data_IF_702343963988
#
_entry.id   IF_702343963988
#
_cell.length_a   1.000
_cell.length_b   1.000
_cell.length_c   1.000
_cell.angle_alpha   90.00
_cell.angle_beta   90.00
_cell.angle_gamma   90.00
#
_symmetry.space_group_name_H-M   'P 1'
#
loop_
_entity.id
_entity.type
_entity.pdbx_description
1 polymer ?
#
# COMPACT_ATOMS: atom_id res chain seq x y z
N UNK A 1 53.05 22.36 4.25
CA UNK A 1 51.82 23.21 4.16
C UNK A 1 50.39 22.67 4.77
N UNK A 2 50.54 22.65 5.96
CA UNK A 2 49.40 21.69 6.41
C UNK A 2 48.11 22.67 6.61
N UNK A 3 46.73 22.43 5.89
CA UNK A 3 45.47 23.00 6.38
C UNK A 3 44.42 22.53 7.68
N UNK A 4 44.23 23.14 8.69
CA UNK A 4 43.15 22.32 9.62
C UNK A 4 41.72 22.89 9.15
N UNK A 5 40.96 21.55 8.76
CA UNK A 5 40.00 21.61 8.90
C UNK A 5 38.82 21.29 10.31
N UNK A 6 38.59 22.40 10.44
CA UNK A 6 37.42 22.79 11.35
C UNK A 6 36.11 22.11 11.44
N UNK A 7 35.69 20.88 12.09
CA UNK A 7 34.01 20.75 12.20
C UNK A 7 33.51 21.58 13.16
N UNK A 8 32.19 22.26 12.58
CA UNK A 8 31.03 22.54 13.65
C UNK A 8 29.94 22.46 13.14
N UNK A 9 29.14 21.37 13.69
CA UNK A 9 27.76 21.28 13.54
C UNK A 9 26.71 21.82 14.83
N UNK A 10 26.01 22.94 14.35
CA UNK A 10 24.87 22.79 15.45
C UNK A 10 24.06 22.50 15.50
N UNK A 11 23.61 21.37 16.72
CA UNK A 11 22.24 20.87 16.72
C UNK A 11 21.79 22.08 17.44
N UNK A 12 20.56 22.64 16.92
CA UNK A 12 19.40 23.18 17.78
C UNK A 12 18.50 22.11 18.45
N UNK A 13 18.14 22.46 19.73
CA UNK A 13 16.86 21.94 20.16
C UNK A 13 15.69 22.28 20.46
N UNK A 14 14.66 21.35 20.21
CA UNK A 14 13.49 21.47 20.10
C UNK A 14 12.99 21.83 21.53
N UNK A 15 12.23 22.85 21.70
CA UNK A 15 11.19 23.31 22.37
C UNK A 15 10.21 24.07 22.01
N UNK A 16 8.83 23.49 22.88
CA UNK A 16 7.51 24.31 22.42
C UNK A 16 6.05 22.93 22.42
N UNK A 17 6.20 22.75 23.87
CA UNK A 17 4.59 22.76 24.24
C UNK A 17 3.52 24.00 24.21
N UNK A 18 2.39 23.31 23.62
CA UNK A 18 1.20 23.96 23.34
C UNK A 18 0.09 23.08 23.76
N UNK A 19 -1.32 23.13 24.82
CA UNK A 19 -1.89 22.35 25.64
C UNK A 19 -3.69 22.50 24.28
N UNK A 20 -4.02 21.57 24.78
CA UNK A 20 -5.40 22.11 24.38
C UNK A 20 -6.30 22.50 25.17
N UNK A 21 -7.49 23.18 24.85
CA UNK A 21 -8.81 24.11 26.03
C UNK A 21 -9.56 23.91 24.97
N UNK A 22 -10.62 23.49 25.38
CA UNK A 22 -12.17 23.95 25.97
C UNK A 22 -13.23 23.81 25.24
N UNK A 23 -14.25 22.97 25.68
CA UNK A 23 -15.94 23.58 25.63
C UNK A 23 -16.74 23.16 24.62
N UNK A 24 -18.07 22.25 25.00
CA UNK A 24 -18.87 21.67 23.92
C UNK A 24 -20.22 22.35 23.57
N UNK A 25 -21.04 21.71 22.99
CA UNK A 25 -22.35 22.36 23.33
C UNK A 25 -23.36 21.00 22.13
N UNK A 26 -24.26 20.44 22.45
CA UNK A 26 -25.25 19.59 22.66
C UNK A 26 -26.21 20.50 21.88
N UNK A 27 -26.62 19.82 20.71
CA UNK A 27 -28.39 20.56 19.59
C UNK A 27 -29.01 19.50 19.12
N UNK A 28 -29.86 19.31 19.82
CA UNK A 28 -30.75 18.04 18.97
C UNK A 28 -31.68 18.99 17.91
N UNK A 29 -31.99 18.86 16.94
CA UNK A 29 -33.18 19.10 16.39
C UNK A 29 -33.60 18.11 15.20
N UNK A 30 -34.95 17.49 15.20
CA UNK A 30 -35.21 16.54 14.62
C UNK A 30 -36.77 17.33 13.23
N UNK A 31 -36.75 17.09 11.95
CA UNK A 31 -37.64 16.86 11.59
C UNK A 31 -37.76 15.71 10.57
N UNK A 32 -37.99 14.87 10.10
CA UNK A 32 -38.54 13.86 9.38
C UNK A 32 -39.63 14.33 8.39
N UNK A 33 -39.78 14.38 6.89
CA UNK A 33 -40.07 12.88 7.00
C UNK A 33 -39.54 12.55 4.95
N UNK A 34 -40.26 11.26 4.69
CA UNK A 34 -40.23 10.17 3.47
C UNK A 34 -39.91 10.87 1.93
N UNK A 35 -38.82 10.23 1.21
CA UNK A 35 -39.21 9.89 -0.05
C UNK A 35 -38.54 8.70 -0.50
N UNK A 36 -39.72 8.07 -1.11
CA UNK A 36 -39.50 6.95 -1.52
C UNK A 36 -38.76 7.49 -3.43
N UNK A 37 -37.94 5.92 -3.74
CA UNK A 37 -37.65 5.94 -5.19
C UNK A 37 -35.74 6.13 -5.56
N UNK A 38 -35.26 5.00 -5.16
CA UNK A 38 -35.02 4.41 -6.89
C UNK A 38 -34.03 3.80 -6.01
N UNK A 39 -34.25 2.27 -6.58
CA UNK A 39 -33.50 1.33 -6.78
C UNK A 39 -32.66 1.37 -7.99
N UNK A 40 -31.50 1.71 -7.62
CA UNK A 40 -30.27 2.20 -8.06
C UNK A 40 -29.78 0.74 -8.23
N UNK A 41 -30.43 0.00 -9.10
CA UNK A 41 -30.01 -0.99 -10.69
C UNK A 41 -28.36 -0.94 -10.48
N UNK A 42 -28.22 -1.89 -9.41
CA UNK A 42 -26.26 -2.07 -9.54
C UNK A 42 -25.96 -2.66 -10.76
N UNK A 43 -24.84 -2.29 -11.80
CA UNK A 43 -24.84 -3.19 -12.80
C UNK A 43 -23.99 -4.18 -12.44
N UNK A 44 -24.68 -5.81 -12.87
CA UNK A 44 -24.18 -6.77 -12.46
C UNK A 44 -22.46 -6.86 -12.91
N UNK A 45 -22.13 -6.19 -11.65
CA UNK A 45 -20.38 -6.13 -12.11
C UNK A 45 -19.85 -7.87 -11.62
N UNK A 46 -19.32 -8.23 -12.71
CA UNK A 46 -18.72 -9.53 -12.15
C UNK A 46 -17.58 -9.12 -10.95
N UNK A 47 -17.33 -10.00 -10.00
CA UNK A 47 -16.27 -9.63 -8.62
C UNK A 47 -14.94 -9.52 -9.38
N UNK A 48 -13.76 -8.24 -9.18
CA UNK A 48 -12.66 -8.35 -10.03
C UNK A 48 -11.95 -9.34 -9.28
N UNK A 49 -11.29 -10.35 -10.00
CA UNK A 49 -10.78 -11.55 -9.80
C UNK A 49 -9.06 -11.09 -8.45
N UNK A 50 -9.34 -11.49 -7.72
CA UNK A 50 -8.32 -11.57 -6.65
C UNK A 50 -7.24 -12.52 -6.22
N UNK A 51 -5.71 -12.55 -6.19
CA UNK A 51 -4.90 -13.23 -5.87
C UNK A 51 -4.12 -12.99 -4.49
N UNK A 52 -4.22 -13.84 -3.74
CA UNK A 52 -3.29 -14.02 -3.06
C UNK A 52 -1.76 -14.96 -2.87
N UNK A 53 -0.72 -14.21 -2.77
CA UNK A 53 0.78 -15.01 -2.61
C UNK A 53 1.04 -15.27 -1.46
N UNK A 54 1.29 -16.45 -0.87
CA UNK A 54 1.62 -16.68 0.64
C UNK A 54 2.88 -17.75 0.33
N UNK A 55 4.03 -17.31 1.51
CA UNK A 55 5.25 -17.71 1.52
C UNK A 55 4.88 -19.29 1.87
N UNK A 56 5.93 -20.24 0.88
CA UNK A 56 6.30 -21.41 1.95
C UNK A 56 7.65 -21.76 2.49
N UNK A 57 7.38 -21.84 4.06
CA UNK A 57 8.42 -21.55 5.04
C UNK A 57 8.70 -23.03 5.44
N UNK A 58 8.33 -24.16 5.10
CA UNK A 58 9.15 -25.91 5.68
C UNK A 58 10.62 -26.27 4.76
N UNK A 59 11.30 -24.77 3.97
CA UNK A 59 12.21 -25.71 3.50
C UNK A 59 13.57 -24.34 3.90
N UNK A 60 14.58 -25.08 4.24
CA UNK A 60 16.21 -24.39 4.89
C UNK A 60 16.46 -23.10 3.92
N UNK A 61 16.27 -23.34 2.73
CA UNK A 61 16.20 -21.38 2.06
C UNK A 61 14.87 -21.29 1.42
N UNK A 62 13.82 -21.27 2.22
CA UNK A 62 12.58 -20.04 1.97
C UNK A 62 12.52 -19.03 2.22
N UNK A 63 12.13 -18.59 0.74
CA UNK A 63 12.05 -16.95 0.68
C UNK A 63 10.91 -16.49 1.76
N UNK A 64 11.39 -15.79 2.67
CA UNK A 64 10.21 -15.25 3.79
C UNK A 64 9.73 -13.63 3.51
N UNK A 65 8.46 -13.52 3.40
CA UNK A 65 8.23 -12.31 2.78
C UNK A 65 6.68 -12.06 3.68
N UNK A 66 5.78 -11.08 3.71
CA UNK A 66 4.47 -10.97 3.87
C UNK A 66 3.50 -11.69 2.98
N UNK A 67 2.55 -12.12 3.09
CA UNK A 67 1.55 -12.13 2.48
C UNK A 67 1.00 -11.14 0.79
N UNK A 68 0.85 -11.46 0.04
CA UNK A 68 0.45 -10.25 -0.91
C UNK A 68 -0.58 -10.51 -1.75
N UNK A 69 -1.42 -9.71 -0.75
CA UNK A 69 -3.25 -9.14 -1.92
C UNK A 69 -3.32 -8.21 -3.02
N UNK A 70 -3.64 -9.26 -3.99
CA UNK A 70 -3.80 -7.81 -4.77
C UNK A 70 -4.87 -8.44 -5.86
N UNK A 71 -5.73 -7.19 -6.10
CA UNK A 71 -7.10 -7.22 -7.65
C UNK A 71 -6.13 -7.49 -8.66
N UNK A 72 -6.53 -8.17 -9.85
CA UNK A 72 -5.79 -8.25 -11.05
C UNK A 72 -7.32 -7.98 -11.99
N UNK A 73 -8.11 -7.10 -12.01
CA UNK A 73 -8.40 -6.61 -13.12
C UNK A 73 -7.90 -7.03 -14.77
N UNK A 74 -8.50 -7.01 -15.55
CA UNK A 74 -8.74 -7.32 -16.86
C UNK A 74 -7.68 -6.29 -17.51
N UNK A 75 -6.75 -6.77 -18.33
CA UNK A 75 -5.65 -6.04 -18.31
C UNK A 75 -4.35 -5.64 -17.66
N UNK A 76 -4.62 -5.89 -16.46
CA UNK A 76 -3.96 -6.02 -15.69
C UNK A 76 -2.50 -6.76 -15.83
N UNK A 77 -1.46 -5.97 -15.29
CA UNK A 77 -0.37 -7.40 -15.41
C UNK A 77 0.70 -6.43 -14.14
N UNK A 78 0.58 -7.83 -12.88
CA UNK A 78 1.36 -7.43 -12.36
C UNK A 78 2.99 -8.29 -12.10
N UNK A 79 3.39 -7.57 -12.10
CA UNK A 79 5.18 -7.89 -12.46
C UNK A 79 5.74 -8.29 -10.86
N UNK A 80 6.79 -9.33 -10.93
CA UNK A 80 6.86 -10.00 -9.71
C UNK A 80 8.33 -9.89 -10.07
N UNK A 81 9.46 -9.38 -9.27
CA UNK A 81 11.21 -9.54 -9.31
C UNK A 81 11.58 -8.83 -7.91
N UNK A 82 12.70 -8.68 -8.22
CA UNK A 82 13.99 -7.90 -7.41
C UNK A 82 14.55 -6.37 -8.18
N UNK A 83 13.14 -5.35 -7.80
CA UNK A 83 13.80 -4.18 -8.63
C UNK A 83 14.36 -3.53 -7.74
N UNK A 84 15.29 -2.51 -8.90
CA UNK A 84 16.39 -1.57 -8.05
C UNK A 84 16.16 -0.08 -7.78
N UNK A 85 14.86 0.24 -8.67
CA UNK A 85 14.28 1.27 -8.50
C UNK A 85 13.16 1.17 -7.01
N UNK A 86 13.39 2.17 -5.92
CA UNK A 86 12.36 2.40 -4.83
C UNK A 86 10.78 2.77 -5.33
N UNK A 87 10.44 3.12 -6.29
CA UNK A 87 9.03 2.98 -6.50
C UNK A 87 7.94 1.37 -6.31
N UNK A 88 7.11 2.42 -4.99
CA UNK A 88 6.27 0.92 -4.73
C UNK A 88 5.12 1.34 -5.46
N UNK A 89 5.03 0.22 -6.72
CA UNK A 89 4.25 0.66 -7.94
C UNK A 89 2.89 -0.54 -7.51
N UNK A 90 1.51 -0.13 -7.73
CA UNK A 90 0.79 -1.09 -7.65
C UNK A 90 0.33 -2.13 -8.01
N UNK A 91 1.24 -2.04 -9.35
CA UNK A 91 1.15 -3.55 -10.16
C UNK A 91 2.68 -3.87 -10.10
N UNK A 92 3.42 -4.05 -9.05
CA UNK A 92 4.53 -4.44 -8.64
C UNK A 92 4.59 -5.07 -7.74
N UNK A 93 5.32 -6.73 -7.38
CA UNK A 93 5.74 -7.31 -6.17
C UNK A 93 7.07 -6.83 -6.30
N UNK A 94 7.52 -6.96 -5.17
CA UNK A 94 8.85 -6.10 -5.05
C UNK A 94 9.77 -7.34 -4.03
N UNK A 95 10.47 -7.99 -4.00
CA UNK A 95 11.79 -8.54 -3.74
C UNK A 95 12.81 -8.22 -3.38
N UNK A 96 13.25 -8.23 -2.07
CA UNK A 96 14.46 -7.36 -2.09
C UNK A 96 15.27 -8.01 -1.41
N UNK A 97 15.38 -9.66 -2.18
CA UNK A 97 16.18 -11.16 -2.39
C UNK A 97 17.10 -11.55 -3.59
N UNK A 98 18.13 -11.93 -3.40
CA UNK A 98 18.82 -11.85 -4.08
C UNK A 98 18.56 -13.21 -4.91
N UNK A 99 17.93 -14.17 -4.39
CA UNK A 99 17.06 -15.31 -5.33
C UNK A 99 15.95 -15.11 -5.70
N UNK A 100 15.31 -13.89 -6.21
CA UNK A 100 14.52 -13.21 -6.92
C UNK A 100 15.34 -12.74 -8.23
N UNK A 101 15.02 -13.03 -9.57
CA UNK A 101 15.68 -12.25 -10.42
C UNK A 101 15.19 -10.99 -10.62
N UNK A 102 15.66 -9.98 -11.45
CA UNK A 102 15.24 -8.44 -11.78
C UNK A 102 13.30 -8.70 -12.42
N UNK A 103 13.37 -9.51 -13.25
CA UNK A 103 11.86 -10.04 -13.64
C UNK A 103 11.98 -11.15 -13.91
N UNK A 104 10.81 -11.81 -12.66
CA UNK A 104 11.10 -13.24 -11.78
C UNK A 104 9.57 -14.02 -12.69
N UNK A 105 8.63 -13.39 -12.45
CA UNK A 105 7.08 -13.56 -13.00
C UNK A 105 6.45 -12.36 -13.32
N UNK A 106 5.49 -12.44 -14.56
CA UNK A 106 4.24 -11.65 -14.54
C UNK A 106 3.58 -12.69 -14.52
N UNK A 107 2.03 -12.07 -13.92
CA UNK A 107 1.08 -12.35 -13.62
C UNK A 107 0.00 -11.75 -14.45
N UNK A 108 -0.70 -12.33 -15.02
CA UNK A 108 -2.23 -11.11 -15.72
C UNK A 108 -2.88 -12.14 -15.86
N UNK A 109 -4.56 -11.45 -16.34
CA UNK A 109 -5.49 -12.29 -16.40
C UNK A 109 -6.11 -11.67 -17.90
N UNK A 110 -6.48 -12.99 -18.44
CA UNK A 110 -7.10 -13.13 -20.26
C UNK A 110 -8.92 -13.18 -19.57
N UNK A 111 -9.81 -12.97 -20.50
CA UNK A 111 -11.30 -13.32 -20.88
C UNK A 111 -11.66 -14.00 -19.13
N UNK A 112 -11.39 -12.70 -17.89
CA UNK A 112 -11.64 -13.01 -16.62
C UNK A 112 -11.65 -13.97 -15.81
N UNK A 113 -10.42 -14.62 -16.33
CA UNK A 113 -9.56 -15.83 -15.35
C UNK A 113 -7.90 -15.44 -15.83
#
# INVERSE_FOLDING_TARGET
MSAPHSHSNGHLASTGTVAPTTTGGPTPSATTPAGEGASTTTPNASPVPHIRIVPHLDAPRSLHFEVVDKDVPEGFVLKIGRFTDRQALPNRVTFKSKVVSRGHAEIFTEKGK
#
